data_IF_550670181383
#
_entry.id   IF_550670181383
#
_cell.length_a   1.000
_cell.length_b   1.000
_cell.length_c   1.000
_cell.angle_alpha   90.00
_cell.angle_beta   90.00
_cell.angle_gamma   90.00
#
_symmetry.space_group_name_H-M   'P 1'
#
loop_
_entity.id
_entity.type
_entity.pdbx_description
1 polymer ?
#
# COMPACT_ATOMS: atom_id res chain seq x y z
N UNK A 1 -13.10 13.94 -7.07
CA UNK A 1 -11.94 14.49 -7.16
C UNK A 1 -11.71 16.19 -6.92
N UNK A 2 -10.91 16.78 -5.58
CA UNK A 2 -10.80 17.49 -5.17
C UNK A 2 -9.66 18.60 -5.97
N UNK A 3 -10.09 19.74 -6.27
CA UNK A 3 -9.12 20.85 -6.60
C UNK A 3 -8.50 21.49 -5.87
N UNK A 4 -7.27 21.83 -5.31
CA UNK A 4 -6.48 22.58 -4.75
C UNK A 4 -6.11 24.06 -5.17
N UNK A 5 -6.22 25.44 -5.19
CA UNK A 5 -5.61 26.34 -5.84
C UNK A 5 -4.42 27.01 -4.99
N UNK A 6 -3.32 27.49 -5.70
CA UNK A 6 -2.04 27.84 -4.90
C UNK A 6 -1.43 26.91 -3.66
N UNK A 7 -1.89 25.57 -3.63
CA UNK A 7 -0.93 25.35 -2.56
C UNK A 7 0.01 24.03 -3.12
N UNK A 8 0.92 24.39 -2.97
CA UNK A 8 2.08 23.37 -3.39
C UNK A 8 2.26 22.25 -2.73
N UNK A 9 2.06 22.39 -1.37
CA UNK A 9 2.26 21.34 -0.40
C UNK A 9 0.93 20.13 -0.33
N UNK A 10 -0.13 20.42 -0.95
CA UNK A 10 -1.36 19.87 -1.49
C UNK A 10 -0.52 17.99 -2.05
N UNK A 11 0.53 18.31 -2.66
CA UNK A 11 1.04 16.99 -3.28
C UNK A 11 1.43 15.82 -2.09
N UNK A 12 1.82 16.61 -1.39
CA UNK A 12 2.00 15.39 0.07
C UNK A 12 1.32 15.43 0.83
N UNK A 13 -0.26 15.29 0.43
CA UNK A 13 -1.58 15.95 1.33
C UNK A 13 -1.45 14.06 2.00
N UNK A 14 -1.66 13.60 3.40
CA UNK A 14 -1.80 12.28 3.61
C UNK A 14 -3.13 11.73 2.94
N UNK A 15 -4.47 12.71 2.68
CA UNK A 15 -5.36 11.83 1.89
C UNK A 15 -5.57 11.05 0.41
N UNK A 16 -4.06 11.51 -0.04
CA UNK A 16 -3.64 10.89 -0.91
C UNK A 16 -3.42 9.69 -1.36
N UNK A 17 -2.77 8.79 0.09
CA UNK A 17 -2.25 7.86 0.14
C UNK A 17 -3.12 6.76 1.00
N UNK A 18 -3.07 5.44 0.43
CA UNK A 18 -3.97 4.50 1.12
C UNK A 18 -3.51 3.88 2.74
N UNK A 19 -2.01 3.76 2.21
CA UNK A 19 -1.26 2.68 3.17
C UNK A 19 -1.14 3.81 4.81
N UNK A 20 -1.16 3.46 5.58
CA UNK A 20 -0.81 4.58 6.92
C UNK A 20 1.13 4.66 6.62
N UNK A 21 1.78 3.84 6.61
CA UNK A 21 3.32 4.22 6.49
C UNK A 21 3.43 5.66 5.40
N UNK A 22 2.88 5.31 4.50
CA UNK A 22 2.98 6.35 2.97
C UNK A 22 2.34 7.68 3.49
N UNK A 23 1.12 7.60 4.35
CA UNK A 23 0.28 8.53 5.02
C UNK A 23 1.25 9.50 6.13
N UNK A 24 1.97 8.89 6.99
CA UNK A 24 2.61 9.36 7.71
C UNK A 24 3.94 9.95 6.96
N UNK A 25 4.80 9.73 6.30
CA UNK A 25 6.06 9.72 5.26
C UNK A 25 5.63 10.97 4.65
N UNK A 26 4.12 11.09 3.92
CA UNK A 26 3.44 12.37 3.77
C UNK A 26 3.17 13.20 4.50
N UNK A 27 2.49 13.35 5.70
CA UNK A 27 2.71 14.17 6.77
C UNK A 27 3.83 14.95 7.18
N UNK A 28 4.72 14.05 7.78
CA UNK A 28 5.96 14.25 8.01
C UNK A 28 6.80 15.47 6.65
N UNK A 29 6.66 14.86 5.55
CA UNK A 29 7.35 15.88 4.20
C UNK A 29 6.41 17.01 4.26
N UNK A 30 5.04 17.40 4.35
CA UNK A 30 4.35 18.19 4.13
C UNK A 30 4.97 19.42 5.25
N UNK A 31 5.34 19.19 6.11
CA UNK A 31 6.19 19.67 7.35
C UNK A 31 7.26 20.27 6.89
N UNK A 32 7.71 19.80 6.31
CA UNK A 32 9.18 20.91 5.61
C UNK A 32 8.85 21.46 3.67
N UNK A 33 8.35 22.34 3.89
CA UNK A 33 7.85 23.40 2.70
C UNK A 33 8.83 23.27 1.90
N UNK A 34 8.59 22.67 0.57
CA UNK A 34 9.62 23.38 -0.58
C UNK A 34 9.28 24.54 -1.02
N UNK A 35 10.31 25.95 -0.94
CA UNK A 35 10.18 26.70 -1.29
C UNK A 35 9.15 26.62 -2.84
N UNK A 36 8.49 27.24 -2.72
CA UNK A 36 7.55 27.59 -4.16
C UNK A 36 8.72 28.02 -5.51
N UNK A 37 8.30 27.46 -6.59
CA UNK A 37 9.12 27.72 -7.65
C UNK A 37 8.79 29.17 -8.03
N UNK A 38 9.80 30.09 -7.70
CA UNK A 38 9.59 31.72 -8.11
C UNK A 38 8.97 31.95 -10.21
N UNK A 39 8.97 30.56 -10.37
CA UNK A 39 8.76 31.19 -12.08
C UNK A 39 7.43 30.72 -12.44
N UNK A 40 6.25 30.36 -11.43
CA UNK A 40 4.64 29.80 -11.63
C UNK A 40 3.91 30.84 -10.78
N UNK A 41 3.07 31.40 -11.56
CA UNK A 41 1.94 32.13 -11.00
C UNK A 41 0.97 31.52 -10.32
N UNK A 42 0.69 30.49 -10.70
CA UNK A 42 -1.02 29.68 -10.24
C UNK A 42 -0.90 28.44 -10.36
N UNK A 43 -0.58 26.93 -9.48
CA UNK A 43 -0.80 26.15 -9.44
C UNK A 43 -2.18 25.39 -8.93
N UNK A 44 -2.79 24.83 -9.95
CA UNK A 44 -4.02 24.12 -10.04
C UNK A 44 -3.32 22.42 -9.85
N UNK A 45 -3.71 21.67 -8.35
CA UNK A 45 -3.19 20.48 -8.13
C UNK A 45 -5.11 19.60 -8.12
N UNK A 46 -5.33 18.94 -9.02
CA UNK A 46 -5.91 18.10 -9.04
C UNK A 46 -5.30 16.83 -8.02
N UNK A 47 -6.30 15.99 -6.82
CA UNK A 47 -5.97 15.26 -6.25
C UNK A 47 -6.80 14.16 -6.66
N UNK A 48 -6.08 13.36 -7.35
CA UNK A 48 -6.97 11.85 -7.59
C UNK A 48 -6.17 11.06 -6.66
N UNK A 49 -7.60 10.92 -5.42
CA UNK A 49 -6.93 9.54 -4.31
C UNK A 49 -6.85 8.08 -4.18
N UNK A 50 -7.23 7.44 -5.99
CA UNK A 50 -7.07 6.42 -6.49
C UNK A 50 -5.69 6.27 -7.38
N UNK A 51 -4.72 7.30 -7.74
CA UNK A 51 -4.05 7.13 -8.78
C UNK A 51 -2.34 7.41 -7.98
N UNK A 52 -2.39 7.18 -6.89
CA UNK A 52 -0.73 6.63 -6.75
C UNK A 52 -0.21 5.38 -7.08
N UNK A 53 0.20 5.54 -8.45
CA UNK A 53 1.37 4.60 -9.03
C UNK A 53 2.09 4.13 -8.63
N UNK A 54 2.86 5.42 -7.43
CA UNK A 54 3.92 5.09 -6.59
C UNK A 54 3.90 4.48 -5.62
N UNK A 55 2.84 4.19 -5.17
CA UNK A 55 2.48 2.89 -3.69
C UNK A 55 1.80 2.17 -4.21
N UNK A 56 1.09 1.65 -5.37
CA UNK A 56 0.69 0.14 -5.36
C UNK A 56 1.66 -0.59 -6.68
N UNK A 57 2.08 0.19 -7.53
CA UNK A 57 3.32 -0.78 -8.26
C UNK A 57 4.28 -1.29 -7.04
N UNK A 58 4.91 -0.60 -6.03
CA UNK A 58 5.86 -1.37 -5.00
C UNK A 58 5.40 -2.25 -4.39
N UNK A 59 4.02 -2.36 -3.84
CA UNK A 59 3.41 -3.08 -3.44
C UNK A 59 3.11 -4.40 -3.52
N UNK A 60 2.30 -4.30 -5.11
CA UNK A 60 1.97 -5.22 -6.08
C UNK A 60 3.67 -6.00 -6.15
N UNK A 61 4.48 -5.16 -6.93
CA UNK A 61 5.99 -5.68 -6.71
C UNK A 61 6.13 -6.78 -5.71
N UNK A 62 5.63 -6.67 -4.67
CA UNK A 62 6.63 -6.90 -3.12
C UNK A 62 5.56 -8.06 -3.23
N UNK A 63 4.50 -8.30 -3.14
CA UNK A 63 2.99 -8.70 -2.94
C UNK A 63 3.73 -10.34 -4.30
N UNK A 64 3.74 -10.25 -4.87
CA UNK A 64 4.31 -11.07 -6.18
C UNK A 64 5.73 -11.28 -6.26
N UNK A 65 6.32 -10.83 -5.28
CA UNK A 65 7.90 -11.56 -5.11
C UNK A 65 7.62 -12.52 -3.78
N UNK A 66 7.16 -11.95 -2.70
CA UNK A 66 6.88 -12.60 -1.30
C UNK A 66 6.13 -14.09 -1.88
N UNK A 67 4.97 -13.86 -2.28
CA UNK A 67 4.45 -15.01 -2.69
C UNK A 67 4.67 -16.11 -3.88
N UNK A 68 6.00 -15.36 -4.98
CA UNK A 68 6.81 -16.55 -5.62
C UNK A 68 8.02 -17.21 -4.50
N UNK A 69 8.12 -15.85 -3.62
CA UNK A 69 9.32 -17.14 -2.50
C UNK A 69 8.87 -17.90 -1.95
N UNK A 70 7.39 -17.88 -1.36
CA UNK A 70 6.38 -19.07 -0.84
C UNK A 70 6.59 -19.96 -1.71
N UNK A 71 5.89 -20.13 -2.65
CA UNK A 71 5.44 -20.69 -3.38
C UNK A 71 6.87 -22.04 -3.90
N UNK A 72 8.14 -21.18 -4.41
CA UNK A 72 9.07 -22.12 -4.41
C UNK A 72 9.89 -22.36 -3.20
N UNK A 73 9.57 -22.16 -2.15
CA UNK A 73 9.77 -22.65 -0.77
C UNK A 73 9.10 -24.18 -0.44
N UNK A 74 8.25 -24.02 -1.38
CA UNK A 74 6.93 -25.67 -1.01
C UNK A 74 7.59 -26.74 -2.40
N UNK A 75 7.53 -25.87 -3.03
CA UNK A 75 7.95 -26.69 -4.55
C UNK A 75 9.31 -27.34 -4.47
N UNK A 76 9.34 -28.28 -5.19
CA UNK A 76 10.87 -29.09 -5.50
C UNK A 76 11.49 -28.32 -6.17
N UNK A 77 13.06 -28.76 -6.16
CA UNK A 77 14.04 -28.07 -6.61
C UNK A 77 13.92 -27.90 -8.69
N UNK A 78 13.18 -28.74 -8.74
CA UNK A 78 12.86 -29.10 -10.46
C UNK A 78 11.90 -27.94 -10.99
N UNK A 79 10.83 -27.90 -9.86
CA UNK A 79 10.31 -27.01 -9.99
C UNK A 79 10.03 -25.57 -10.20
N UNK A 80 10.98 -25.03 -9.44
CA UNK A 80 11.83 -23.67 -8.91
C UNK A 80 11.30 -22.69 -10.45
N UNK A 81 11.65 -22.86 -11.71
CA UNK A 81 11.33 -22.37 -12.82
C UNK A 81 9.83 -21.76 -12.63
N UNK A 82 8.72 -22.47 -12.13
CA UNK A 82 7.50 -22.54 -12.49
C UNK A 82 6.98 -21.58 -11.30
N UNK A 83 7.32 -21.67 -10.03
CA UNK A 83 6.89 -20.78 -9.40
C UNK A 83 6.47 -19.44 -9.18
N UNK A 84 7.22 -17.96 -10.29
CA UNK A 84 6.45 -17.24 -10.89
C UNK A 84 4.80 -17.80 -10.93
N UNK A 85 5.04 -18.24 -12.00
CA UNK A 85 3.63 -18.25 -12.76
C UNK A 85 2.54 -18.96 -11.89
N UNK A 86 3.35 -19.89 -11.11
CA UNK A 86 2.11 -20.43 -10.14
C UNK A 86 1.71 -19.13 -8.94
N UNK A 87 2.81 -18.64 -8.51
CA UNK A 87 1.98 -17.25 -7.71
C UNK A 87 1.15 -16.66 -8.60
N UNK A 88 1.71 -16.06 -9.80
CA UNK A 88 0.63 -15.49 -10.33
C UNK A 88 -0.85 -15.81 -10.34
N UNK A 89 -0.83 -17.05 -11.04
CA UNK A 89 -2.01 -18.03 -10.65
C UNK A 89 -2.85 -17.96 -9.42
N UNK A 90 -2.06 -18.01 -8.59
CA UNK A 90 -3.00 -17.99 -7.53
C UNK A 90 -3.77 -16.75 -6.83
N UNK A 91 -2.30 -15.59 -7.38
CA UNK A 91 -2.97 -14.06 -7.00
C UNK A 91 -4.53 -13.67 -7.66
N UNK A 92 -3.97 -14.79 -9.19
CA UNK A 92 -5.16 -14.13 -10.02
C UNK A 92 -6.59 -15.12 -9.30
N UNK A 93 -6.17 -15.58 -9.17
CA UNK A 93 -7.84 -16.85 -8.47
C UNK A 93 -7.83 -16.22 -7.38
N UNK A 94 -7.35 -15.75 -6.19
CA UNK A 94 -8.43 -14.78 -4.84
C UNK A 94 -8.97 -13.93 -5.45
N UNK A 95 -8.10 -12.73 -6.52
CA UNK A 95 -9.04 -11.71 -6.96
C UNK A 95 -10.40 -12.03 -7.38
N UNK A 96 -10.35 -13.35 -8.14
CA UNK A 96 -11.22 -13.70 -8.81
C UNK A 96 -12.44 -14.06 -8.17
N UNK A 97 -12.02 -15.50 -7.32
CA UNK A 97 -12.64 -15.61 -6.11
C UNK A 97 -13.08 -14.71 -5.33
N UNK A 98 -12.83 -13.94 -5.02
CA UNK A 98 -13.50 -12.68 -4.20
C UNK A 98 -14.05 -12.02 -4.57
N UNK A 99 -14.12 -12.02 -5.97
CA UNK A 99 -14.72 -10.66 -6.92
C UNK A 99 -15.68 -11.47 -6.95
N UNK A 100 -16.32 -12.79 -7.13
CA UNK A 100 -17.33 -13.85 -7.88
C UNK A 100 -18.19 -13.76 -6.45
N UNK A 101 -17.69 -14.00 -5.11
CA UNK A 101 -18.46 -14.44 -3.88
C UNK A 101 -19.04 -13.04 -3.55
N UNK A 102 -18.49 -12.43 -3.78
CA UNK A 102 -19.63 -10.89 -3.42
C UNK A 102 -20.24 -10.01 -3.71
N UNK A 103 -21.31 -9.47 -2.96
CA UNK A 103 -22.38 -8.65 -3.50
C UNK A 103 -22.16 -7.84 -4.52
N UNK A 104 -22.40 -7.34 -5.16
CA UNK A 104 -21.98 -6.41 -6.61
C UNK A 104 -21.73 -4.98 -6.23
N UNK A 105 -22.95 -4.95 -5.33
CA UNK A 105 -22.90 -3.25 -4.77
C UNK A 105 -21.45 -2.84 -3.75
N UNK A 106 -20.65 -3.93 -3.66
CA UNK A 106 -19.81 -3.85 -2.09
C UNK A 106 -18.29 -3.23 -3.03
N UNK A 107 -17.61 -2.82 -2.50
CA UNK A 107 -16.16 -1.80 -3.16
C UNK A 107 -15.11 -2.89 -3.22
N UNK A 108 -15.51 -3.65 -4.41
CA UNK A 108 -14.49 -4.71 -4.87
C UNK A 108 -12.95 -5.13 -4.50
N UNK A 109 -12.58 -3.87 -4.42
CA UNK A 109 -10.98 -3.83 -4.51
C UNK A 109 -10.63 -3.20 -2.98
N UNK A 110 -11.96 -3.12 -2.40
CA UNK A 110 -11.31 -3.21 -0.35
C UNK A 110 -10.88 -4.81 -0.27
N UNK A 111 -12.24 -5.05 -0.14
CA UNK A 111 -12.18 -6.75 0.10
C UNK A 111 -11.12 -7.61 -1.03
N UNK A 112 -10.53 -7.41 -1.93
CA UNK A 112 -9.87 -7.88 -2.44
C UNK A 112 -8.53 -7.51 -1.93
N UNK A 113 -8.32 -6.85 -1.59
CA UNK A 113 -7.11 -5.99 -1.22
C UNK A 113 -6.96 -6.95 0.26
N UNK A 114 -8.06 -6.77 1.41
CA UNK A 114 -8.34 -7.19 2.65
C UNK A 114 -7.84 -9.21 2.26
N UNK A 115 -8.90 -9.80 1.74
CA UNK A 115 -8.15 -11.07 1.16
C UNK A 115 -6.68 -11.21 1.31
N UNK A 116 -6.39 -10.69 -0.04
CA UNK A 116 -4.87 -10.93 0.20
C UNK A 116 -3.84 -10.15 0.85
N UNK A 117 -4.16 -9.48 1.65
CA UNK A 117 -3.09 -9.02 2.45
C UNK A 117 -3.38 -10.30 3.64
N UNK A 118 -4.38 -10.55 4.39
CA UNK A 118 -5.03 -11.97 5.59
C UNK A 118 -4.30 -12.74 5.16
N UNK A 119 -4.07 -13.57 3.97
CA UNK A 119 -3.59 -14.55 3.36
C UNK A 119 -1.70 -14.05 3.13
N UNK A 120 -1.88 -13.49 3.01
CA UNK A 120 0.03 -12.92 3.14
C UNK A 120 0.00 -12.76 4.21
N UNK A 121 -0.52 -12.41 5.18
CA UNK A 121 -0.13 -11.98 6.85
C UNK A 121 0.00 -13.90 7.49
N UNK A 122 -0.78 -14.39 7.43
CA UNK A 122 -0.99 -15.85 7.09
C UNK A 122 -0.03 -16.79 6.82
N UNK A 123 0.36 -16.43 5.63
CA UNK A 123 0.91 -17.34 5.06
C UNK A 123 2.72 -16.78 5.69
N UNK A 124 2.89 -15.31 5.77
CA UNK A 124 4.04 -14.95 6.23
C UNK A 124 4.37 -15.41 8.04
N UNK A 125 2.95 -15.76 8.49
CA UNK A 125 3.36 -16.38 10.15
C UNK A 125 3.61 -17.38 10.16
N UNK A 126 2.99 -18.25 9.28
CA UNK A 126 3.78 -19.52 8.98
C UNK A 126 5.03 -20.22 8.65
N UNK A 127 5.39 -18.70 7.41
CA UNK A 127 6.82 -18.47 7.12
C UNK A 127 7.74 -18.58 7.97
N UNK A 128 7.51 -17.20 8.69
CA UNK A 128 8.35 -17.09 9.47
C UNK A 128 8.90 -17.79 10.70
N UNK A 129 7.84 -19.24 11.14
CA UNK A 129 8.45 -20.16 11.86
C UNK A 129 9.59 -21.38 11.68
N UNK A 130 9.68 -20.99 9.77
CA UNK A 130 10.47 -22.37 9.17
C UNK A 130 11.66 -22.21 9.36
N UNK A 131 12.48 -23.22 9.16
CA UNK A 131 14.04 -23.31 9.00
C UNK A 131 14.44 -23.22 7.59
N UNK A 132 13.71 -22.80 6.72
CA UNK A 132 14.40 -22.05 5.74
C UNK A 132 14.22 -21.01 5.44
N UNK A 133 15.27 -20.45 4.21
CA UNK A 133 15.54 -19.07 4.29
C UNK A 133 14.78 -18.14 3.54
N UNK A 134 13.48 -18.37 3.49
CA UNK A 134 12.17 -17.77 2.91
C UNK A 134 11.69 -17.28 4.33
N UNK A 135 12.21 -17.95 5.69
CA UNK A 135 11.65 -16.72 6.73
C UNK A 135 12.05 -15.16 6.61
N UNK A 136 13.23 -15.11 6.10
CA UNK A 136 13.58 -13.66 5.91
C UNK A 136 13.01 -12.95 5.44
N UNK A 137 12.42 -13.39 4.39
CA UNK A 137 11.17 -12.90 3.51
C UNK A 137 9.62 -12.35 4.32
N UNK A 138 9.64 -14.05 4.87
CA UNK A 138 8.14 -13.58 5.81
C UNK A 138 8.38 -12.60 6.98
N UNK A 139 9.37 -12.34 7.80
CA UNK A 139 9.88 -11.29 9.03
C UNK A 139 9.89 -10.07 8.23
N UNK A 140 10.31 -10.07 7.06
CA UNK A 140 10.70 -8.21 6.76
C UNK A 140 8.80 -7.80 6.00
N UNK A 141 8.22 -8.94 5.23
CA UNK A 141 6.51 -8.29 5.24
C UNK A 141 5.96 -8.34 7.07
N UNK A 142 6.16 -9.08 7.73
CA UNK A 142 5.41 -8.86 8.99
C UNK A 142 6.02 -7.67 9.85
N UNK A 143 7.23 -7.23 9.12
CA UNK A 143 8.02 -5.90 9.92
C UNK A 143 7.38 -4.55 8.98
N UNK A 144 6.92 -4.87 7.78
CA UNK A 144 6.42 -3.77 6.90
C UNK A 144 5.61 -3.86 8.00
N UNK A 145 4.41 -4.91 7.91
CA UNK A 145 3.06 -4.84 8.27
C UNK A 145 3.10 -4.22 9.48
N UNK A 146 4.02 -4.55 10.59
CA UNK A 146 3.65 -4.00 11.84
C UNK A 146 3.89 -2.50 11.76
N UNK A 147 4.75 -2.22 10.79
CA UNK A 147 5.17 -0.42 10.56
C UNK A 147 4.12 0.20 10.23
N UNK A 148 3.36 -0.40 9.29
CA UNK A 148 2.20 0.62 8.63
C UNK A 148 0.97 0.42 10.02
N UNK A 149 1.17 -1.40 10.72
CA UNK A 149 0.13 -0.94 11.43
C UNK A 149 0.67 0.52 12.96
N UNK A 150 1.56 0.43 13.10
CA UNK A 150 1.89 1.54 14.23
C UNK A 150 1.83 2.55 13.47
N UNK A 151 2.15 3.10 12.00
CA UNK A 151 1.60 4.06 11.59
C UNK A 151 0.20 4.54 11.18
N UNK A 152 -0.74 3.36 11.27
CA UNK A 152 -1.89 3.63 11.80
C UNK A 152 -2.41 4.64 13.02
N UNK A 153 -1.60 4.18 13.88
CA UNK A 153 -1.93 4.28 15.21
C UNK A 153 -1.49 6.22 15.41
N UNK A 154 -0.44 6.30 14.81
CA UNK A 154 0.04 7.53 14.47
C UNK A 154 -0.40 8.32 13.72
N UNK A 155 -1.28 8.06 13.02
CA UNK A 155 -2.18 8.68 12.14
C UNK A 155 -3.65 9.16 12.78
N UNK A 156 -4.04 8.09 13.38
CA UNK A 156 -5.20 8.16 14.62
C UNK A 156 -4.97 9.39 15.10
N UNK A 157 -3.98 9.28 16.29
CA UNK A 157 -3.69 10.20 17.23
C UNK A 157 -3.30 11.67 16.39
N UNK A 158 -2.85 11.77 15.45
CA UNK A 158 -2.70 12.78 14.15
C UNK A 158 -3.39 13.48 13.44
N UNK A 159 -5.03 13.09 13.77
CA UNK A 159 -6.12 13.16 12.52
C UNK A 159 -6.84 14.36 12.92
N UNK A 160 -7.19 15.04 14.18
CA UNK A 160 -6.92 16.57 13.96
C UNK A 160 -5.71 16.95 13.36
N UNK A 161 -4.82 17.15 13.65
CA UNK A 161 -3.62 18.01 12.97
C UNK A 161 -3.72 17.95 11.12
N UNK A 162 -4.08 16.62 11.01
CA UNK A 162 -3.96 16.47 9.04
C UNK A 162 -4.76 17.25 9.20
N UNK A 163 -6.32 17.39 8.95
CA UNK A 163 -7.44 17.98 8.64
C UNK A 163 -7.46 18.99 8.98
N UNK A 164 -7.02 19.61 9.77
CA UNK A 164 -6.62 21.19 10.02
C UNK A 164 -5.11 21.68 8.73
N UNK A 165 -4.40 21.04 8.17
CA UNK A 165 -3.21 21.15 7.48
C UNK A 165 -4.16 21.37 5.70
N UNK A 166 -5.28 19.68 5.68
CA UNK A 166 -5.84 19.70 4.56
C UNK A 166 -6.84 21.10 4.02
N UNK A 167 -7.76 21.56 5.56
CA UNK A 167 -8.40 22.81 5.61
C UNK A 167 -7.88 24.15 4.89
N UNK A 168 -6.75 24.14 5.27
CA UNK A 168 -5.64 25.66 4.88
C UNK A 168 -5.72 25.68 3.52
N UNK A 169 -6.16 24.71 2.87
CA UNK A 169 -5.65 24.72 0.92
C UNK A 169 -6.91 24.37 0.72
N UNK A 170 -8.14 24.49 1.29
CA UNK A 170 -9.36 23.81 0.47
C UNK A 170 -9.96 25.39 0.55
N UNK A 171 -10.24 25.61 -0.69
CA UNK A 171 -10.99 27.36 -1.06
C UNK A 171 -11.84 27.71 -0.57
#
# INVERSE_FOLDING_TARGET
>A
MTAYRDCPEARWFPSRYRFALPRLIAYVRSRFPTRPRADVDHIMLTIDRDQTVGEQYPISVWMLASVTCYVAAVLHVRWLAVAPFIAIALMQLTIVSVGIIGPLHENHLHRTSMSLFGLMFIASAWFAMSKSPVRYVAWFFLGIAGLNAMAFLVMIALRKSVRELERRCEP
#
